data_IF_935846273980
#
_entry.id   IF_935846273980
#
_cell.length_a   1.000
_cell.length_b   1.000
_cell.length_c   1.000
_cell.angle_alpha   90.00
_cell.angle_beta   90.00
_cell.angle_gamma   90.00
#
_symmetry.space_group_name_H-M   'P 1'
#
loop_
_entity.id
_entity.type
_entity.pdbx_description
1 polymer ?
#
# COMPACT_ATOMS: atom_id res chain seq x y z
N UNK A 1 16.38 14.47 -4.35
CA UNK A 1 15.08 15.00 -4.34
C UNK A 1 13.95 14.03 -3.26
N UNK A 2 13.12 14.96 -2.45
CA UNK A 2 12.53 14.35 -1.46
C UNK A 2 11.71 12.97 -2.63
N UNK A 3 10.94 12.88 -3.47
CA UNK A 3 10.52 11.90 -4.18
C UNK A 3 11.66 10.73 -4.28
N UNK A 4 12.74 11.20 -4.75
CA UNK A 4 14.01 9.67 -4.70
C UNK A 4 14.02 9.72 -3.50
N UNK A 5 14.30 10.13 -2.58
CA UNK A 5 14.60 9.55 -0.78
C UNK A 5 12.94 8.55 -0.47
N UNK A 6 12.03 9.31 -0.56
CA UNK A 6 10.85 8.62 -0.13
C UNK A 6 10.07 7.74 -1.15
N UNK A 7 10.62 7.10 -2.16
CA UNK A 7 10.33 6.36 -3.20
C UNK A 7 10.66 4.53 -2.96
N UNK A 8 10.81 4.53 -1.99
CA UNK A 8 11.42 3.18 -1.37
C UNK A 8 10.21 3.00 -0.63
N UNK A 9 10.23 3.79 0.33
CA UNK A 9 9.21 3.97 1.68
C UNK A 9 7.85 3.66 0.95
N UNK A 10 7.23 4.81 0.09
CA UNK A 10 6.63 4.40 -0.48
C UNK A 10 5.85 3.18 -1.11
N UNK A 11 6.72 2.50 -1.98
CA UNK A 11 6.67 1.52 -2.61
C UNK A 11 6.55 0.37 -1.54
N UNK A 12 6.86 0.31 -0.28
CA UNK A 12 7.07 -0.37 0.66
C UNK A 12 5.77 -0.78 1.69
N UNK A 13 5.35 0.45 1.62
CA UNK A 13 3.95 0.60 2.32
C UNK A 13 2.34 0.15 1.42
N UNK A 14 2.68 0.56 -0.09
CA UNK A 14 1.95 -0.14 -0.89
C UNK A 14 1.64 -1.73 -1.38
N UNK A 15 3.26 -1.85 -1.26
CA UNK A 15 3.66 -3.56 -0.86
C UNK A 15 2.87 -4.22 -0.07
N UNK A 16 2.91 -3.22 1.19
CA UNK A 16 2.60 -4.26 2.52
C UNK A 16 0.96 -4.52 2.28
N UNK A 17 0.18 -3.36 1.91
CA UNK A 17 -1.44 -3.51 1.72
C UNK A 17 -1.78 -4.68 1.12
N UNK A 18 -0.68 -4.64 -0.57
CA UNK A 18 -1.67 -5.43 -1.62
C UNK A 18 -1.19 -6.66 -0.88
N UNK A 19 -0.26 -7.37 0.50
CA UNK A 19 0.03 -8.27 1.14
C UNK A 19 -1.09 -8.56 1.72
N UNK A 20 -1.37 -7.64 2.36
CA UNK A 20 -2.35 -7.71 3.35
C UNK A 20 -3.46 -8.04 3.03
N UNK A 21 -4.00 -8.02 1.83
CA UNK A 21 -4.91 -7.80 0.97
C UNK A 21 -4.98 -9.35 0.18
N UNK A 22 -4.47 -10.22 0.42
CA UNK A 22 -3.98 -11.63 0.06
C UNK A 22 -3.57 -12.78 1.42
N UNK A 23 -3.96 -12.18 2.76
CA UNK A 23 -3.34 -12.87 3.80
C UNK A 23 -1.91 -13.02 3.50
N UNK A 24 -1.08 -12.44 3.46
CA UNK A 24 0.53 -12.64 3.47
C UNK A 24 1.06 -11.45 4.35
N UNK A 25 0.15 -10.03 4.73
CA UNK A 25 1.07 -9.88 5.51
C UNK A 25 -0.05 -9.27 6.88
N UNK A 26 0.18 -8.15 7.51
CA UNK A 26 -0.76 -7.56 8.96
C UNK A 26 -1.26 -6.64 9.00
N UNK A 27 -2.64 -6.38 9.41
CA UNK A 27 -2.45 -4.89 9.98
C UNK A 27 -1.80 -4.17 11.05
N UNK A 28 -1.05 -5.21 11.64
CA UNK A 28 -0.15 -4.15 12.84
C UNK A 28 1.00 -3.95 12.19
N UNK A 29 1.71 -4.48 11.12
CA UNK A 29 2.85 -3.86 10.24
C UNK A 29 1.92 -2.76 9.34
N UNK A 30 0.48 -2.81 8.90
CA UNK A 30 0.48 -1.92 7.92
C UNK A 30 0.23 -0.29 9.00
N UNK A 31 -0.42 -0.60 10.38
CA UNK A 31 -0.53 0.12 11.06
C UNK A 31 0.52 0.84 11.94
N UNK A 32 1.72 0.41 11.63
CA UNK A 32 2.76 1.22 12.21
C UNK A 32 3.43 2.11 11.12
N UNK A 33 2.72 2.35 10.08
CA UNK A 33 3.45 3.25 9.31
C UNK A 33 2.16 4.07 8.85
N UNK A 34 1.29 3.86 9.60
CA UNK A 34 -0.03 4.89 9.72
C UNK A 34 -0.61 5.79 10.81
N UNK A 35 -1.15 6.96 10.81
CA UNK A 35 -1.79 7.47 12.15
C UNK A 35 -2.95 8.11 11.27
N UNK A 36 -4.03 8.83 12.53
CA UNK A 36 -4.75 8.95 12.30
C UNK A 36 -5.91 8.73 11.07
N UNK A 37 -6.18 8.81 9.90
CA UNK A 37 -7.77 8.74 9.44
C UNK A 37 -6.96 7.46 8.91
N UNK A 38 -5.62 7.18 7.93
CA UNK A 38 -5.53 6.37 7.66
C UNK A 38 -5.38 4.81 8.33
N UNK A 39 -5.28 4.94 9.73
CA UNK A 39 -5.02 3.67 10.46
C UNK A 39 -6.21 3.90 10.89
N UNK A 40 -7.27 4.80 11.23
CA UNK A 40 -9.14 3.55 11.24
C UNK A 40 -9.50 3.55 9.84
N UNK A 41 -9.36 4.38 8.91
CA UNK A 41 -9.88 3.18 7.37
C UNK A 41 -9.37 1.97 7.38
N UNK A 42 -7.89 1.59 7.53
CA UNK A 42 -7.18 0.65 7.30
C UNK A 42 -8.21 -0.57 8.50
N UNK A 43 -8.52 0.15 9.43
CA UNK A 43 -8.80 -1.04 10.60
C UNK A 43 -10.25 -1.62 9.73
N UNK A 44 -11.18 -0.73 8.93
CA UNK A 44 -12.26 -1.34 8.19
C UNK A 44 -12.27 -1.74 7.22
N UNK A 45 -11.19 -2.35 6.73
CA UNK A 45 -10.59 -2.83 5.20
C UNK A 45 -10.35 -4.89 5.73
N UNK A 46 -11.67 -5.13 4.97
CA UNK A 46 -11.23 -6.70 5.35
C UNK A 46 -10.07 -7.02 4.60
N UNK A 47 -9.44 -8.41 4.95
CA UNK A 47 -7.86 -8.63 5.19
C UNK A 47 -7.87 -9.38 3.79
N UNK A 48 -8.95 -10.37 2.79
CA UNK A 48 -8.85 -11.16 2.46
C UNK A 48 -9.83 -11.27 0.96
N UNK A 49 -9.25 -11.74 0.05
CA UNK A 49 -9.90 -12.05 -1.40
C UNK A 49 -10.36 -13.69 -1.00
N UNK A 50 -11.93 -13.85 -0.89
CA UNK A 50 -12.82 -15.26 -0.66
C UNK A 50 -11.80 -16.26 -1.70
N UNK A 51 -11.71 -16.10 -2.92
CA UNK A 51 -10.77 -16.84 -3.68
C UNK A 51 -9.91 -17.69 -3.59
N UNK A 52 -9.00 -16.86 -2.47
CA UNK A 52 -7.66 -17.35 -1.84
C UNK A 52 -7.89 -17.75 -0.81
N UNK A 53 -8.79 -18.41 0.32
CA UNK A 53 -8.97 -18.96 1.33
C UNK A 53 -8.74 -20.59 1.04
N UNK A 54 -8.15 -21.12 1.54
CA UNK A 54 -7.99 -22.35 1.91
C UNK A 54 -6.81 -22.85 0.63
N UNK A 55 -6.46 -21.96 -0.22
CA UNK A 55 -4.97 -22.32 -1.53
C UNK A 55 -4.08 -22.02 -1.34
N UNK A 56 -3.24 -22.76 -1.55
CA UNK A 56 -1.52 -22.59 -1.51
C UNK A 56 -1.07 -21.69 -2.79
N UNK A 57 -0.46 -20.53 -2.95
CA UNK A 57 -0.17 -19.90 -3.77
C UNK A 57 1.16 -18.58 -3.79
N UNK A 58 1.62 -18.94 -4.66
CA UNK A 58 3.07 -17.74 -4.66
C UNK A 58 2.06 -16.25 -5.34
N UNK A 59 2.76 -15.31 -5.29
CA UNK A 59 2.63 -14.05 -5.69
C UNK A 59 4.20 -13.29 -6.26
N UNK A 60 3.45 -12.46 -6.99
CA UNK A 60 4.90 -11.41 -7.41
C UNK A 60 4.10 -9.87 -7.29
N UNK A 61 4.78 -8.77 -7.32
CA UNK A 61 4.22 -7.29 -7.54
C UNK A 61 4.88 -6.99 -9.02
N UNK A 62 4.43 -6.37 -9.99
CA UNK A 62 4.65 -5.79 -11.41
C UNK A 62 4.56 -4.79 -11.67
N UNK A 63 5.12 -3.90 -12.13
CA UNK A 63 4.67 -2.48 -12.97
C UNK A 63 4.29 -1.39 -11.68
N UNK A 64 4.96 -1.17 -10.78
CA UNK A 64 5.15 -0.41 -9.77
C UNK A 64 5.60 0.64 -10.72
N UNK A 65 4.28 2.16 -10.37
CA UNK A 65 4.63 3.50 -10.42
C UNK A 65 4.14 4.09 -9.20
N UNK A 66 5.21 5.38 -9.38
CA UNK A 66 4.59 6.64 -8.16
C UNK A 66 4.67 7.38 -9.15
N UNK A 67 3.94 8.49 -9.16
CA UNK A 67 3.34 9.98 -9.97
C UNK A 67 2.80 10.50 -9.42
N UNK A 68 1.87 11.63 -9.89
CA UNK A 68 1.21 12.76 -9.52
C UNK A 68 2.08 13.34 -7.79
N UNK A 69 3.11 13.37 -7.93
CA UNK A 69 4.16 13.64 -6.34
C UNK A 69 3.73 15.29 -6.25
N UNK A 70 3.36 15.46 -5.12
CA UNK A 70 3.17 16.96 -4.99
C UNK A 70 3.26 17.12 -3.24
N UNK A 71 3.75 18.46 -3.58
CA UNK A 71 4.67 18.49 -1.74
C UNK A 71 3.68 20.05 -1.48
N UNK A 72 3.02 19.88 -0.70
CA UNK A 72 2.20 20.56 0.26
C UNK A 72 2.74 21.61 1.11
N UNK A 73 3.57 21.10 1.67
CA UNK A 73 4.88 22.09 2.87
C UNK A 73 5.98 21.35 3.01
N UNK A 74 6.49 21.95 3.78
CA UNK A 74 7.83 20.84 4.39
C UNK A 74 7.50 19.55 4.88
N UNK A 75 6.02 19.37 5.91
CA UNK A 75 5.94 18.54 6.43
C UNK A 75 4.53 17.63 5.97
N UNK A 76 4.19 17.80 4.27
CA UNK A 76 2.88 17.05 3.88
C UNK A 76 4.02 17.36 2.18
N UNK A 77 3.32 16.06 1.76
CA UNK A 77 3.31 15.90 0.69
C UNK A 77 2.10 14.41 -0.11
N UNK A 78 1.48 14.54 -1.09
CA UNK A 78 0.75 13.43 -1.56
C UNK A 78 1.46 12.70 -2.59
N UNK A 79 1.10 11.80 -3.17
CA UNK A 79 1.32 10.88 -4.35
C UNK A 79 0.14 9.95 -4.65
N UNK A 80 0.50 9.47 -5.69
CA UNK A 80 -0.14 8.17 -5.99
C UNK A 80 0.84 7.02 -6.60
N UNK A 81 -0.01 6.09 -6.77
CA UNK A 81 0.72 4.32 -6.70
C UNK A 81 0.05 3.60 -7.17
N UNK A 82 0.25 2.88 -8.41
CA UNK A 82 -0.15 1.80 -9.08
C UNK A 82 0.76 0.58 -9.35
N UNK A 83 0.47 -0.18 -9.04
CA UNK A 83 1.23 -1.37 -9.40
C UNK A 83 0.02 -2.88 -9.64
N UNK A 84 0.46 -3.87 -10.03
CA UNK A 84 0.03 -5.01 -10.27
C UNK A 84 0.63 -6.10 -9.44
N UNK A 85 -0.58 -7.08 -8.99
CA UNK A 85 -0.11 -8.13 -7.99
C UNK A 85 -1.13 -9.62 -8.68
N UNK A 86 0.41 -10.24 -8.85
CA UNK A 86 -0.12 -11.06 -9.31
C UNK A 86 0.27 -12.29 -8.66
N UNK A 87 -1.04 -13.38 -8.61
CA UNK A 87 -1.01 -14.31 -7.84
C UNK A 87 -1.44 -15.56 -8.45
N UNK A 88 -0.73 -16.73 -8.13
CA UNK A 88 -1.16 -18.02 -8.87
C UNK A 88 -0.98 -19.23 -8.45
N UNK A 89 -1.81 -20.34 -8.68
CA UNK A 89 -1.49 -21.30 -7.56
C UNK A 89 -1.91 -22.63 -9.06
N UNK A 90 -2.14 -23.87 -8.33
CA UNK A 90 -1.70 -24.80 -9.16
C UNK A 90 -2.74 -25.00 -10.49
N UNK A 91 -3.88 -24.06 -10.01
CA UNK A 91 -5.17 -24.51 -11.89
C UNK A 91 -5.26 -22.89 -11.54
N UNK A 92 -4.94 -21.96 -11.66
CA UNK A 92 -5.43 -20.57 -12.35
C UNK A 92 -4.58 -19.27 -11.77
N UNK A 93 -4.72 -18.63 -12.04
CA UNK A 93 -3.80 -17.61 -11.66
C UNK A 93 -4.87 -16.13 -11.49
N UNK A 94 -4.83 -15.11 -10.74
CA UNK A 94 -5.18 -13.99 -10.96
C UNK A 94 -4.52 -12.25 -10.64
N UNK A 95 -4.33 -11.62 -11.76
CA UNK A 95 -4.41 -10.22 -11.44
C UNK A 95 -4.81 -8.89 -10.33
N UNK A 96 -4.42 -8.31 -9.38
CA UNK A 96 -5.29 -7.28 -8.93
C UNK A 96 -4.46 -6.08 -9.49
N UNK A 97 -5.33 -5.05 -10.00
CA UNK A 97 -4.43 -3.78 -10.29
C UNK A 97 -5.00 -2.75 -9.06
N UNK A 98 -3.55 -2.66 -8.40
CA UNK A 98 -3.94 -1.74 -7.10
C UNK A 98 -3.30 -0.66 -7.52
N UNK A 99 -4.27 0.37 -7.39
CA UNK A 99 -3.98 1.93 -7.40
C UNK A 99 -4.38 2.82 -6.35
N UNK A 100 -3.93 3.22 -5.31
CA UNK A 100 -3.74 4.43 -4.22
C UNK A 100 -3.66 5.51 -4.24
N UNK A 101 -3.84 6.34 -3.44
CA UNK A 101 -3.29 7.82 -3.36
C UNK A 101 -3.17 7.82 -1.96
N UNK A 102 -1.93 8.74 -1.92
CA UNK A 102 -1.74 8.59 -0.64
C UNK A 102 -1.39 10.00 0.03
N UNK A 103 -1.37 10.24 1.07
CA UNK A 103 -1.17 11.83 1.64
C UNK A 103 -0.36 11.53 2.79
N UNK A 104 0.87 11.52 3.01
CA UNK A 104 1.94 11.78 4.33
C UNK A 104 2.28 13.24 4.65
N UNK A 105 2.41 12.85 6.22
CA UNK A 105 3.07 14.09 6.80
C UNK A 105 4.12 13.69 7.93
N UNK A 106 4.53 14.58 8.33
CA UNK A 106 6.16 14.31 8.84
C UNK A 106 5.78 14.50 10.73
N UNK A 107 6.08 13.49 11.45
CA UNK A 107 5.51 13.33 12.52
C UNK A 107 7.37 13.08 13.11
N UNK A 108 7.41 13.90 14.12
CA UNK A 108 9.09 13.26 14.90
C UNK A 108 9.87 13.35 13.94
N UNK A 109 10.30 13.96 12.88
CA UNK A 109 11.20 13.56 11.81
C UNK A 109 11.10 12.44 10.70
N UNK A 110 9.59 11.83 11.05
CA UNK A 110 9.36 10.61 10.00
C UNK A 110 8.15 10.82 9.12
N UNK A 111 8.01 10.28 8.06
CA UNK A 111 6.79 10.54 7.32
C UNK A 111 6.31 9.31 7.79
N UNK A 112 4.90 9.49 8.18
CA UNK A 112 3.92 8.91 8.56
C UNK A 112 2.54 8.66 7.22
N UNK A 113 1.98 7.81 7.10
CA UNK A 113 0.77 8.04 6.29
C UNK A 113 -0.53 8.50 6.97
N UNK A 114 -1.06 9.23 6.20
CA UNK A 114 -1.89 10.04 7.56
C UNK A 114 -3.51 10.14 6.89
N UNK A 115 -3.59 9.54 5.52
CA UNK A 115 -4.67 9.24 4.57
C UNK A 115 -4.60 8.58 3.29
N UNK A 116 -5.33 7.36 3.05
CA UNK A 116 -5.10 7.28 1.82
C UNK A 116 -6.89 6.74 1.32
N UNK A 117 -6.35 7.04 -0.46
CA UNK A 117 -7.61 6.29 -0.92
C UNK A 117 -7.27 5.46 -2.41
N UNK A 118 -8.46 4.36 -2.07
CA UNK A 118 -8.21 3.40 -3.20
C UNK A 118 -8.98 3.78 -4.41
N UNK A 119 -8.26 4.01 -5.64
CA UNK A 119 -8.48 4.42 -6.75
C UNK A 119 -9.47 3.61 -7.45
#
# INVERSE_FOLDING_TARGET
SLLEEETPHILLIAEDYGKYMINRGSLKTLSSYMIGTAREYMSDIPAIDVYLIGRTFTYNTADESVSNFRKYSDDCYSCDVDYKLNVKWSSGSTTYDIALTYIFVKQDSEWMLADFRIR
#
